data_IF_631920103101
#
_entry.id   IF_631920103101
#
_cell.length_a   1.000
_cell.length_b   1.000
_cell.length_c   1.000
_cell.angle_alpha   90.00
_cell.angle_beta   90.00
_cell.angle_gamma   90.00
#
_symmetry.space_group_name_H-M   'P 1'
#
loop_
_entity.id
_entity.type
_entity.pdbx_description
1 polymer ?
#
# COMPACT_ATOMS: atom_id res chain seq x y z
N UNK A 1 2.62 18.60 33.91
CA UNK A 1 1.49 17.67 33.95
C UNK A 1 1.77 16.53 33.30
N UNK A 2 1.04 15.70 33.82
CA UNK A 2 1.46 14.08 33.29
C UNK A 2 1.13 13.39 31.89
N UNK A 3 1.52 13.78 30.76
CA UNK A 3 0.87 13.30 29.76
C UNK A 3 0.42 12.30 29.65
N UNK A 4 -1.25 12.70 28.56
CA UNK A 4 -1.89 11.25 29.27
C UNK A 4 -1.74 10.54 28.20
N UNK A 5 -1.22 9.36 28.24
CA UNK A 5 -0.81 8.28 27.27
C UNK A 5 -2.13 7.69 26.63
N UNK A 6 -1.53 8.10 25.18
CA UNK A 6 -2.90 7.16 24.29
C UNK A 6 -3.41 5.95 24.68
N UNK A 7 -4.32 5.60 24.04
CA UNK A 7 -4.92 4.46 24.36
C UNK A 7 -4.88 3.76 22.90
N UNK A 8 -5.47 2.25 23.22
CA UNK A 8 -6.00 1.61 21.68
C UNK A 8 -7.30 1.79 21.70
N UNK A 9 -7.42 2.31 20.40
CA UNK A 9 -9.17 2.87 19.57
C UNK A 9 -8.87 4.10 19.76
N UNK A 10 -8.67 5.10 20.52
CA UNK A 10 -8.27 6.14 20.60
C UNK A 10 -8.57 7.16 19.22
N UNK A 11 -9.20 7.90 18.80
CA UNK A 11 -9.10 8.69 17.69
C UNK A 11 -8.11 9.90 18.18
N UNK A 12 -7.36 10.34 17.07
CA UNK A 12 -6.30 11.52 17.65
C UNK A 12 -6.11 12.48 16.03
N UNK A 13 -5.26 13.60 16.18
CA UNK A 13 -5.21 14.65 14.86
C UNK A 13 -3.95 14.85 15.67
N UNK A 14 -3.28 15.41 14.63
CA UNK A 14 -1.66 15.60 14.80
C UNK A 14 -1.31 16.19 13.36
N UNK A 15 -0.40 16.80 13.84
CA UNK A 15 0.49 17.13 12.27
C UNK A 15 1.95 16.13 12.11
N UNK A 16 1.86 15.78 10.96
CA UNK A 16 2.97 15.27 10.47
C UNK A 16 4.60 15.87 10.26
N UNK A 17 5.25 15.62 11.34
CA UNK A 17 6.81 16.23 11.10
C UNK A 17 7.49 15.81 10.63
N UNK A 18 8.06 14.54 10.49
CA UNK A 18 8.91 13.99 9.68
C UNK A 18 8.80 12.48 9.16
N UNK A 19 8.66 11.45 7.72
CA UNK A 19 9.18 10.12 7.89
C UNK A 19 10.00 9.04 7.68
N UNK A 20 9.88 8.72 8.75
CA UNK A 20 11.07 7.12 8.58
C UNK A 20 10.83 6.11 7.73
N UNK A 21 11.94 6.10 7.50
CA UNK A 21 12.36 4.46 6.53
C UNK A 21 11.49 3.50 7.33
N UNK A 22 10.45 2.94 6.59
CA UNK A 22 10.20 2.74 4.74
C UNK A 22 8.83 3.88 4.62
N UNK A 23 8.13 4.29 5.36
CA UNK A 23 6.89 4.79 5.12
C UNK A 23 6.48 4.94 6.79
N UNK A 24 6.83 5.78 7.85
CA UNK A 24 6.22 6.02 8.99
C UNK A 24 6.22 7.31 9.39
N UNK A 25 5.38 8.06 9.10
CA UNK A 25 5.12 9.38 9.37
C UNK A 25 5.17 9.71 11.14
N UNK A 26 6.49 10.46 11.70
CA UNK A 26 5.75 10.89 12.89
C UNK A 26 4.97 11.77 12.85
N UNK A 27 3.89 11.66 13.99
CA UNK A 27 2.69 12.78 13.61
C UNK A 27 2.96 13.08 15.18
N UNK A 28 3.04 14.32 15.39
CA UNK A 28 2.95 15.22 17.03
C UNK A 28 1.46 15.51 16.90
N UNK A 29 0.86 14.75 18.34
CA UNK A 29 -0.11 15.79 18.62
C UNK A 29 -0.11 16.81 19.58
N UNK A 30 -1.55 17.63 19.40
CA UNK A 30 -1.57 18.79 19.99
C UNK A 30 -0.93 19.06 21.29
N UNK A 31 -1.30 17.73 22.05
CA UNK A 31 -0.56 17.37 23.58
C UNK A 31 0.69 16.90 23.58
N UNK A 32 1.22 17.26 22.62
CA UNK A 32 2.91 16.86 22.36
C UNK A 32 3.12 15.47 22.28
N UNK A 33 1.72 14.14 22.65
CA UNK A 33 1.84 12.94 21.85
C UNK A 33 3.06 12.20 20.48
N UNK A 34 3.83 11.77 20.82
CA UNK A 34 4.27 10.99 19.29
C UNK A 34 3.59 9.69 18.89
N UNK A 35 3.04 9.82 17.67
CA UNK A 35 2.51 8.54 17.30
C UNK A 35 3.17 8.33 15.77
N UNK A 36 3.10 6.93 15.73
CA UNK A 36 3.68 6.61 13.92
C UNK A 36 2.61 6.15 13.64
N UNK A 37 2.35 6.97 12.16
CA UNK A 37 0.75 6.98 11.33
C UNK A 37 1.48 6.39 9.91
N UNK A 38 1.73 5.69 9.24
CA UNK A 38 2.07 5.15 7.90
C UNK A 38 0.95 5.81 6.61
N UNK A 39 1.76 6.04 5.72
CA UNK A 39 1.04 6.39 4.45
C UNK A 39 0.53 7.73 4.50
N UNK A 40 1.85 8.94 5.14
CA UNK A 40 1.28 10.10 5.71
C UNK A 40 3.18 10.80 4.88
N UNK A 41 2.69 12.23 5.10
CA UNK A 41 4.01 13.16 4.28
C UNK A 41 3.64 14.45 5.39
N UNK A 42 5.01 14.85 5.28
CA UNK A 42 5.28 15.84 6.46
C UNK A 42 4.67 17.07 5.94
N UNK A 43 4.29 17.59 6.90
CA UNK A 43 3.55 19.29 6.77
C UNK A 43 1.88 18.47 6.62
N UNK A 44 1.32 17.56 6.66
CA UNK A 44 0.18 17.10 6.73
C UNK A 44 -0.50 17.44 8.00
N UNK A 45 -2.02 17.42 8.74
CA UNK A 45 -2.48 17.45 9.66
C UNK A 45 -3.59 16.06 9.59
N UNK A 46 -3.13 15.01 10.34
CA UNK A 46 -3.84 13.94 10.02
C UNK A 46 -4.90 13.32 11.17
N UNK A 47 -5.95 12.95 10.78
CA UNK A 47 -6.40 12.34 11.74
C UNK A 47 -6.37 10.31 11.87
N UNK A 48 -6.38 10.09 12.73
CA UNK A 48 -5.52 8.36 12.96
C UNK A 48 -6.30 8.23 14.26
N UNK A 49 -6.78 6.80 13.84
CA UNK A 49 -7.12 5.62 15.20
C UNK A 49 -5.58 4.83 15.76
N UNK A 50 -5.53 4.77 16.92
CA UNK A 50 -4.33 4.13 17.70
C UNK A 50 -4.24 2.43 17.95
N UNK A 51 -3.82 2.18 16.81
CA UNK A 51 -3.81 0.44 16.85
C UNK A 51 -3.20 -0.49 17.58
N UNK A 52 -2.30 0.60 18.14
CA UNK A 52 -1.39 -0.41 19.32
C UNK A 52 -0.17 0.67 19.85
N UNK A 53 -0.17 0.07 21.40
CA UNK A 53 0.59 1.11 22.08
C UNK A 53 1.49 0.16 22.83
N UNK A 54 2.72 0.45 22.81
CA UNK A 54 3.75 -1.33 23.04
C UNK A 54 4.81 -0.18 23.89
N UNK A 55 5.53 -0.22 24.69
CA UNK A 55 6.61 0.57 25.24
C UNK A 55 6.95 2.00 25.09
N UNK A 56 5.82 2.42 25.27
CA UNK A 56 5.68 3.90 25.06
C UNK A 56 5.58 4.20 23.61
N UNK A 57 5.72 3.79 22.86
CA UNK A 57 5.47 4.61 21.89
C UNK A 57 3.93 3.83 21.27
N UNK A 58 3.34 4.51 20.24
CA UNK A 58 1.99 4.57 20.22
C UNK A 58 2.26 4.53 18.10
N UNK A 59 1.34 3.54 17.96
CA UNK A 59 1.16 3.29 16.24
C UNK A 59 -0.24 3.45 15.88
N UNK A 60 -0.75 4.34 14.86
CA UNK A 60 -1.79 4.36 14.77
C UNK A 60 -1.98 4.60 13.04
N UNK A 61 -3.26 4.23 12.71
CA UNK A 61 -3.72 3.90 11.49
C UNK A 61 -4.36 5.01 10.91
N UNK A 62 -3.97 5.49 9.73
CA UNK A 62 -4.59 6.71 8.90
C UNK A 62 -5.86 6.38 9.05
N UNK A 63 -6.71 7.26 9.28
CA UNK A 63 -8.02 8.05 8.75
C UNK A 63 -8.36 8.76 7.76
N UNK A 64 -7.48 10.29 7.88
CA UNK A 64 -8.33 11.07 6.69
C UNK A 64 -6.89 12.16 6.79
N UNK A 65 -6.84 12.58 6.08
CA UNK A 65 -6.00 13.61 5.63
C UNK A 65 -6.58 14.73 6.03
N UNK A 66 -6.49 15.47 7.20
CA UNK A 66 -7.68 16.74 8.03
C UNK A 66 -7.48 17.98 6.74
N UNK A 67 -5.74 18.53 6.56
CA UNK A 67 -5.48 19.51 5.84
C UNK A 67 -3.98 18.88 5.40
N UNK A 68 -4.36 19.16 3.91
CA UNK A 68 -2.69 18.05 2.89
C UNK A 68 -1.64 19.34 3.53
N UNK A 69 -0.53 18.48 2.90
CA UNK A 69 0.81 19.53 2.78
C UNK A 69 0.58 20.80 2.27
N UNK A 70 1.08 22.10 2.66
CA UNK A 70 1.83 23.18 1.67
C UNK A 70 2.83 22.15 0.43
N UNK A 71 3.29 21.53 0.67
CA UNK A 71 4.56 20.67 -0.46
C UNK A 71 3.87 19.66 -1.49
N UNK A 72 2.35 19.78 -1.42
CA UNK A 72 1.74 18.22 -2.14
C UNK A 72 1.27 19.16 -3.36
N UNK A 73 1.27 18.66 -4.46
CA UNK A 73 0.99 19.15 -5.99
C UNK A 73 -0.61 18.55 -6.51
N UNK A 74 -1.46 19.29 -6.69
CA UNK A 74 -2.54 18.61 -7.42
C UNK A 74 -1.97 17.10 -8.56
N UNK A 75 -1.03 17.31 -9.23
CA UNK A 75 -0.62 16.70 -10.21
C UNK A 75 -0.56 15.38 -10.32
N UNK A 76 -1.50 14.27 -9.64
CA UNK A 76 -1.14 12.85 -8.88
C UNK A 76 -1.88 12.07 -10.56
N UNK A 77 -1.21 10.70 -10.38
CA UNK A 77 -1.63 9.33 -11.05
C UNK A 77 -3.20 9.57 -10.42
N UNK A 78 -4.57 9.42 -11.20
CA UNK A 78 -5.65 9.27 -10.84
C UNK A 78 -6.20 8.21 -9.80
N UNK A 79 -5.24 6.95 -9.43
CA UNK A 79 -5.32 6.10 -8.66
C UNK A 79 -5.11 6.50 -7.58
N UNK A 80 -4.23 7.48 -7.30
CA UNK A 80 -3.39 7.61 -5.70
C UNK A 80 -4.47 7.76 -5.25
N UNK A 81 -3.78 7.67 -3.71
CA UNK A 81 -4.56 6.91 -2.42
C UNK A 81 -5.36 6.10 -2.24
N UNK A 82 -6.14 5.50 -3.70
CA UNK A 82 -6.55 4.04 -3.48
C UNK A 82 -5.80 3.08 -4.04
N UNK A 83 -4.72 3.12 -4.86
CA UNK A 83 -3.57 2.41 -5.05
C UNK A 83 -2.94 2.50 -3.82
N UNK A 84 -2.11 1.11 -3.61
CA UNK A 84 -1.14 1.10 -2.60
C UNK A 84 0.05 1.04 -3.26
N UNK A 85 0.48 1.16 -4.83
CA UNK A 85 1.40 1.31 -5.36
C UNK A 85 2.42 2.58 -4.87
N UNK A 86 2.10 3.43 -4.90
CA UNK A 86 2.98 4.92 -4.25
C UNK A 86 2.37 5.57 -3.45
N UNK A 87 3.62 5.91 -2.49
CA UNK A 87 3.77 6.44 -1.39
C UNK A 87 3.83 7.95 -1.37
N UNK A 88 5.03 8.51 -2.21
CA UNK A 88 4.80 10.18 -2.33
C UNK A 88 4.90 11.04 -3.45
N UNK A 89 3.55 10.08 -4.14
CA UNK A 89 3.37 10.69 -5.55
C UNK A 89 3.09 12.32 -5.65
N UNK A 90 2.12 12.45 -4.55
CA UNK A 90 1.47 13.99 -4.36
C UNK A 90 2.35 14.55 -4.10
N UNK A 91 3.62 14.36 -3.75
CA UNK A 91 4.76 15.69 -3.71
C UNK A 91 6.02 15.91 -4.99
N UNK A 92 6.28 17.00 -5.22
CA UNK A 92 7.18 16.95 -6.31
C UNK A 92 8.23 16.55 -6.22
N UNK A 93 9.19 15.95 -7.47
CA UNK A 93 10.18 15.31 -7.50
C UNK A 93 11.49 15.50 -6.49
N UNK A 94 11.40 16.37 -6.46
CA UNK A 94 12.78 17.22 -5.40
C UNK A 94 12.66 16.69 -4.23
N UNK A 95 10.95 17.40 -3.79
CA UNK A 95 11.12 16.70 -2.54
C UNK A 95 10.74 15.48 -1.71
N UNK A 96 10.52 14.47 -3.03
CA UNK A 96 10.64 12.99 -2.67
C UNK A 96 11.95 12.82 -2.83
N UNK A 97 13.21 13.06 -3.23
CA UNK A 97 14.39 12.74 -2.89
C UNK A 97 15.30 13.46 -1.79
N UNK A 98 14.93 14.82 -1.16
CA UNK A 98 14.80 15.67 0.08
C UNK A 98 14.46 14.72 0.84
N UNK A 99 13.37 13.91 0.78
CA UNK A 99 12.70 12.79 2.17
C UNK A 99 13.94 11.70 2.09
N UNK A 100 13.86 10.68 1.04
CA UNK A 100 14.55 9.78 0.90
C UNK A 100 16.26 10.37 1.03
N UNK A 101 16.72 11.37 0.41
CA UNK A 101 18.24 11.65 1.31
C UNK A 101 18.54 11.44 2.85
N UNK A 102 17.63 12.27 3.44
CA UNK A 102 17.01 12.37 4.69
C UNK A 102 17.05 10.88 4.93
N UNK A 103 16.35 10.45 4.72
CA UNK A 103 15.79 9.01 5.55
C UNK A 103 17.68 8.23 4.93
N UNK A 104 17.93 8.03 4.48
CA UNK A 104 19.28 7.25 4.34
C UNK A 104 20.46 7.81 4.81
N UNK A 105 20.38 9.11 5.02
CA UNK A 105 21.85 9.95 5.79
C UNK A 105 21.15 9.71 6.92
N UNK A 106 20.01 9.48 7.90
CA UNK A 106 19.55 8.93 9.43
C UNK A 106 19.82 7.76 9.27
N UNK A 107 19.72 6.81 8.74
CA UNK A 107 19.94 5.29 8.88
C UNK A 107 21.38 5.08 8.49
N UNK A 108 22.40 5.91 7.94
CA UNK A 108 23.75 5.77 8.34
C UNK A 108 24.62 6.42 9.01
N UNK A 109 23.72 7.45 9.79
CA UNK A 109 23.83 8.22 11.10
C UNK A 109 23.78 7.18 12.52
N UNK A 110 22.39 6.21 12.18
CA UNK A 110 22.30 6.10 13.41
C UNK A 110 23.13 4.60 13.60
N UNK A 111 23.77 4.24 12.07
CA UNK A 111 24.21 2.72 12.27
C UNK A 111 25.81 2.74 12.57
N UNK A 112 26.51 4.14 11.94
CA UNK A 112 27.74 4.45 12.22
C UNK A 112 28.36 5.44 13.75
N UNK A 113 27.45 5.84 13.78
CA UNK A 113 27.26 6.87 15.44
C UNK A 113 28.76 7.63 15.00
N UNK A 114 29.65 7.85 16.17
CA UNK A 114 30.82 8.68 16.15
C UNK A 114 31.88 8.06 15.61
N UNK A 115 32.10 6.34 14.93
CA UNK A 115 32.76 5.63 15.11
C UNK A 115 33.41 6.08 14.13
N UNK A 116 32.99 6.62 13.20
CA UNK A 116 34.22 7.19 11.63
C UNK A 116 33.29 8.13 11.19
N UNK A 117 34.44 9.25 10.52
CA UNK A 117 33.95 9.89 9.28
C UNK A 117 33.43 9.53 8.11
N UNK A 118 32.69 9.83 7.76
CA UNK A 118 32.55 9.93 6.08
C UNK A 118 31.68 11.30 5.65
N UNK A 119 32.52 11.01 4.20
CA UNK A 119 31.05 12.14 3.00
C UNK A 119 30.14 11.36 2.55
N UNK A 120 28.89 12.00 2.78
CA UNK A 120 28.11 11.87 2.06
C UNK A 120 27.54 12.55 0.58
N UNK A 121 27.62 11.88 -0.15
CA UNK A 121 27.38 12.69 -1.64
C UNK A 121 25.70 12.57 -1.67
N UNK A 122 24.97 13.99 -2.38
CA UNK A 122 23.51 14.07 -2.45
C UNK A 122 23.14 12.56 -3.40
N UNK A 123 22.05 12.85 -3.21
CA UNK A 123 21.12 11.85 -3.66
C UNK A 123 21.49 12.27 -5.44
N UNK A 124 21.46 11.32 -6.10
CA UNK A 124 20.87 11.71 -7.72
C UNK A 124 20.02 11.30 -8.04
N UNK A 125 19.38 12.48 -9.28
CA UNK A 125 18.05 11.85 -9.16
C UNK A 125 17.96 10.98 -10.45
N UNK A 126 16.47 10.61 -11.03
CA UNK A 126 16.72 9.85 -12.00
C UNK A 126 16.44 10.80 -13.47
N UNK A 127 16.56 9.82 -14.45
CA UNK A 127 16.35 11.08 -15.65
C UNK A 127 14.96 10.89 -16.12
N UNK A 128 14.01 9.93 -15.76
CA UNK A 128 13.22 9.86 -15.98
C UNK A 128 11.77 9.66 -14.37
N UNK A 129 10.86 10.47 -14.36
CA UNK A 129 10.62 10.75 -12.99
C UNK A 129 8.96 9.83 -13.36
N UNK A 130 8.88 9.77 -14.54
CA UNK A 130 7.14 9.10 -15.02
C UNK A 130 7.87 7.71 -15.91
N UNK A 131 7.11 6.99 -16.06
CA UNK A 131 7.26 5.78 -16.92
C UNK A 131 8.71 5.07 -16.85
N UNK A 132 9.12 4.65 -15.38
CA UNK A 132 10.46 4.61 -15.04
C UNK A 132 10.70 3.00 -14.67
N UNK A 133 9.30 2.67 -14.70
CA UNK A 133 9.39 1.36 -13.93
C UNK A 133 9.50 -0.22 -15.24
N UNK A 134 10.35 -0.53 -15.40
CA UNK A 134 10.53 -1.78 -16.35
C UNK A 134 10.18 -3.23 -15.70
N UNK A 135 9.71 -3.49 -14.86
CA UNK A 135 8.92 -5.24 -14.39
C UNK A 135 7.31 -4.35 -13.20
N UNK A 136 6.78 -4.86 -13.77
CA UNK A 136 5.52 -5.10 -13.20
C UNK A 136 5.06 -5.69 -12.83
N UNK A 137 4.07 -6.17 -11.47
CA UNK A 137 3.39 -7.60 -11.40
C UNK A 137 1.68 -7.26 -10.83
N UNK A 138 0.90 -7.33 -11.57
CA UNK A 138 -0.53 -7.26 -11.56
C UNK A 138 -0.89 -8.50 -10.90
N UNK A 139 -2.32 -8.39 -9.70
CA UNK A 139 -2.85 -9.08 -9.09
C UNK A 139 -3.95 -9.06 -10.11
N UNK A 140 -4.40 -10.49 -10.08
CA UNK A 140 -6.21 -10.74 -10.34
C UNK A 140 -6.96 -10.69 -8.73
N UNK A 141 -8.21 -10.12 -8.98
CA UNK A 141 -9.21 -10.27 -8.20
C UNK A 141 -10.00 -9.91 -8.38
N UNK A 142 -11.09 -8.94 -6.94
CA UNK A 142 -12.27 -8.11 -7.38
C UNK A 142 -12.26 -6.85 -6.74
N UNK A 143 -13.03 -5.90 -7.82
CA UNK A 143 -12.65 -4.14 -7.38
C UNK A 143 -13.06 -4.17 -6.18
N UNK A 144 -13.90 -4.87 -5.48
CA UNK A 144 -14.58 -5.07 -4.25
C UNK A 144 -15.08 -6.09 -4.23
N UNK A 145 -15.47 -6.77 -2.60
CA UNK A 145 -16.09 -8.53 -2.39
C UNK A 145 -17.32 -8.19 -3.55
N UNK A 146 -17.16 -9.68 -3.74
CA UNK A 146 -18.10 -9.90 -4.87
C UNK A 146 -18.19 -8.82 -6.19
N UNK A 147 -17.38 -8.00 -6.45
CA UNK A 147 -17.33 -7.43 -7.47
C UNK A 147 -16.97 -7.79 -8.95
N UNK A 148 -17.14 -7.03 -9.60
CA UNK A 148 -16.17 -7.87 -11.36
C UNK A 148 -14.84 -8.00 -11.31
N UNK A 149 -14.04 -8.77 -12.24
CA UNK A 149 -12.83 -9.34 -12.04
C UNK A 149 -11.89 -8.06 -12.31
N UNK A 150 -11.33 -8.02 -11.47
CA UNK A 150 -10.26 -6.87 -12.09
C UNK A 150 -8.96 -7.60 -11.59
N UNK A 151 -7.89 -6.68 -12.87
CA UNK A 151 -6.45 -6.73 -13.13
C UNK A 151 -5.74 -5.30 -12.53
N UNK A 152 -5.04 -5.34 -11.12
CA UNK A 152 -4.16 -4.24 -11.38
C UNK A 152 -3.27 -4.35 -9.71
N UNK A 153 -3.37 -3.34 -9.38
CA UNK A 153 -2.74 -3.05 -7.87
C UNK A 153 -3.60 -3.33 -6.42
N UNK A 154 -3.12 -3.75 -5.37
CA UNK A 154 -3.76 -3.82 -4.69
C UNK A 154 -4.27 -2.46 -3.90
N UNK A 155 -5.65 -2.98 -2.95
CA UNK A 155 -5.77 -1.38 -2.91
C UNK A 155 -5.42 -0.95 -1.53
N UNK A 156 -5.20 0.12 -1.32
CA UNK A 156 -4.14 0.56 0.04
C UNK A 156 -5.38 0.42 1.30
N UNK A 157 -4.77 -0.53 2.22
CA UNK A 157 -5.35 -0.82 3.47
C UNK A 157 -6.42 -1.75 3.36
N UNK A 158 -6.23 -2.56 2.22
CA UNK A 158 -6.80 -3.87 1.95
C UNK A 158 -6.13 -4.76 1.05
N UNK A 159 -6.48 -6.32 1.69
CA UNK A 159 -5.81 -6.83 1.34
C UNK A 159 -6.08 -8.29 0.07
N UNK A 160 -7.64 -7.21 -0.55
CA UNK A 160 -8.48 -8.35 -1.34
C UNK A 160 -8.66 -7.62 -2.60
N UNK A 161 -9.46 -6.27 -2.16
CA UNK A 161 -9.66 -5.64 -3.51
C UNK A 161 -8.46 -5.22 -4.14
N UNK A 162 -9.21 -5.32 -5.88
CA UNK A 162 -7.71 -4.88 -6.73
C UNK A 162 -7.79 -3.83 -7.16
N UNK A 163 -7.34 -2.52 -7.24
CA UNK A 163 -7.70 -1.39 -8.54
C UNK A 163 -7.09 -1.85 -9.95
N UNK A 164 -7.68 -1.61 -11.14
CA UNK A 164 -7.48 -1.96 -12.32
C UNK A 164 -6.57 -0.21 -12.22
N UNK A 165 -5.33 -0.36 -12.75
CA UNK A 165 -4.89 0.91 -12.36
C UNK A 165 -4.17 1.07 -14.27
N UNK A 166 -5.43 1.21 -14.99
CA UNK A 166 -5.37 1.38 -16.72
C UNK A 166 -4.15 2.79 -16.88
N UNK A 167 -4.66 4.05 -16.30
CA UNK A 167 -3.60 5.28 -16.08
C UNK A 167 -2.92 5.21 -14.86
N UNK A 168 -1.85 4.34 -14.72
CA UNK A 168 -0.17 3.98 -14.03
C UNK A 168 0.66 5.16 -13.93
N UNK A 169 0.65 5.98 -13.97
CA UNK A 169 2.30 6.66 -14.51
C UNK A 169 3.52 6.22 -14.27
N UNK A 170 3.81 5.33 -13.68
CA UNK A 170 5.40 4.87 -13.20
C UNK A 170 5.61 3.80 -14.20
N UNK A 171 4.81 3.14 -15.12
CA UNK A 171 4.87 2.44 -16.13
C UNK A 171 4.36 2.89 -17.70
N UNK A 172 5.23 2.68 -18.59
CA UNK A 172 5.03 3.06 -19.92
C UNK A 172 3.31 2.50 -20.81
N UNK A 173 3.31 3.03 -21.76
CA UNK A 173 1.91 2.80 -22.15
C UNK A 173 1.58 1.24 -22.49
N UNK A 174 2.97 0.37 -22.70
CA UNK A 174 2.85 -0.98 -23.44
C UNK A 174 2.37 -2.20 -21.91
N UNK A 175 2.67 -1.49 -20.89
CA UNK A 175 2.21 -1.96 -19.22
C UNK A 175 0.87 -1.73 -19.51
N UNK A 176 0.16 -0.81 -19.88
CA UNK A 176 -1.00 -0.72 -19.48
C UNK A 176 -1.69 -0.85 -20.90
N UNK A 177 -1.89 -0.92 -21.48
CA UNK A 177 -2.32 -1.90 -23.01
C UNK A 177 -2.24 -2.92 -22.73
N UNK A 178 -1.60 -3.85 -22.44
CA UNK A 178 -1.70 -5.33 -21.89
C UNK A 178 -2.12 -5.71 -20.99
N UNK A 179 -2.38 -4.86 -19.88
CA UNK A 179 -2.77 -5.08 -18.55
C UNK A 179 -4.34 -5.15 -18.96
N UNK A 180 -4.88 -4.02 -20.10
CA UNK A 180 -6.08 -3.58 -20.39
C UNK A 180 -6.39 -4.86 -21.46
N UNK A 181 -6.15 -5.40 -22.17
CA UNK A 181 -5.99 -6.90 -23.43
C UNK A 181 -6.23 -7.69 -22.63
N UNK A 182 -5.55 -7.79 -21.32
CA UNK A 182 -5.51 -9.15 -20.98
C UNK A 182 -6.63 -9.28 -19.44
N UNK A 183 -7.10 -8.11 -19.26
CA UNK A 183 -8.35 -8.16 -18.14
C UNK A 183 -9.83 -7.97 -19.59
N UNK A 184 -9.71 -7.45 -20.45
CA UNK A 184 -10.90 -7.30 -20.90
C UNK A 184 -11.11 -9.11 -21.77
N UNK A 185 -10.09 -10.02 -22.53
CA UNK A 185 -9.90 -11.37 -22.59
C UNK A 185 -10.30 -11.75 -21.50
N UNK A 186 -10.03 -12.10 -20.06
CA UNK A 186 -10.43 -13.31 -19.33
C UNK A 186 -11.81 -12.88 -18.62
N UNK A 187 -12.12 -11.27 -18.67
CA UNK A 187 -13.83 -10.63 -18.44
C UNK A 187 -14.71 -11.32 -19.63
N UNK A 188 -14.03 -11.60 -20.80
CA UNK A 188 -15.07 -12.04 -21.57
C UNK A 188 -14.79 -13.60 -21.57
N UNK A 189 -14.11 -14.44 -21.04
CA UNK A 189 -14.09 -15.63 -20.79
C UNK A 189 -14.51 -16.31 -19.62
N UNK A 190 -15.11 -15.45 -18.88
CA UNK A 190 -15.89 -15.50 -17.66
C UNK A 190 -14.75 -16.60 -16.81
N UNK A 191 -13.38 -16.29 -16.91
CA UNK A 191 -12.75 -17.06 -16.10
C UNK A 191 -12.01 -16.16 -14.62
N UNK A 192 -12.02 -17.11 -13.65
CA UNK A 192 -12.16 -16.79 -12.09
C UNK A 192 -10.70 -16.71 -11.58
N UNK A 193 -10.30 -15.82 -10.73
CA UNK A 193 -9.34 -15.17 -10.10
C UNK A 193 -9.00 -16.45 -8.82
N UNK A 194 -7.97 -16.65 -8.44
CA UNK A 194 -7.68 -17.71 -7.61
C UNK A 194 -8.05 -16.70 -6.18
N UNK A 195 -8.77 -17.39 -5.45
CA UNK A 195 -9.43 -17.31 -4.11
C UNK A 195 -8.49 -17.79 -2.78
N UNK A 196 -7.62 -17.15 -2.12
CA UNK A 196 -6.81 -17.56 -1.31
C UNK A 196 -7.63 -17.68 0.13
N UNK A 197 -8.91 -17.71 0.13
CA UNK A 197 -8.83 -18.06 1.34
C UNK A 197 -9.96 -19.28 1.08
N UNK A 198 -10.56 -19.55 -0.10
CA UNK A 198 -11.29 -20.99 -0.49
C UNK A 198 -10.27 -21.74 -1.33
N UNK A 199 -8.97 -21.58 -1.86
CA UNK A 199 -8.03 -22.03 -2.35
C UNK A 199 -8.62 -22.88 -3.38
N UNK A 200 -9.34 -22.25 -4.28
CA UNK A 200 -10.05 -22.20 -5.72
C UNK A 200 -10.03 -20.98 -6.62
N UNK A 201 -9.76 -21.27 -7.99
CA UNK A 201 -10.00 -20.16 -9.49
C UNK A 201 -8.68 -20.20 -9.76
N UNK A 202 -8.49 -19.89 -11.03
CA UNK A 202 -7.60 -20.27 -11.78
C UNK A 202 -6.78 -19.41 -12.12
N UNK A 203 -6.85 -17.89 -12.48
CA UNK A 203 -5.77 -16.68 -12.56
C UNK A 203 -5.03 -15.98 -11.34
N UNK A 204 -4.02 -15.77 -10.93
CA UNK A 204 -3.23 -15.62 -10.22
C UNK A 204 -2.47 -13.78 -10.31
N UNK A 205 -1.86 -13.54 -11.26
CA UNK A 205 -0.66 -12.79 -11.63
C UNK A 205 -0.84 -12.88 -13.15
N UNK A 206 -0.40 -11.05 -13.55
CA UNK A 206 0.21 -10.77 -14.81
C UNK A 206 1.80 -10.09 -14.45
N UNK A 207 2.85 -10.94 -14.70
CA UNK A 207 4.07 -10.44 -14.46
C UNK A 207 4.29 -9.72 -16.27
N UNK A 208 5.07 -8.22 -16.23
CA UNK A 208 5.38 -8.33 -17.22
C UNK A 208 6.34 -7.09 -17.05
N UNK A 209 7.27 -7.06 -17.88
CA UNK A 209 8.49 -6.87 -18.09
C UNK A 209 9.41 -6.14 -19.54
N UNK A 210 9.96 -4.76 -19.25
CA UNK A 210 10.11 -4.46 -20.81
C UNK A 210 11.75 -4.12 -20.44
N UNK A 211 12.53 -4.65 -21.10
CA UNK A 211 14.06 -4.07 -21.55
C UNK A 211 14.08 -2.94 -21.75
N UNK A 212 14.66 -2.14 -21.18
CA UNK A 212 14.88 -0.70 -21.13
C UNK A 212 15.72 -0.11 -22.73
N UNK A 213 16.94 -1.06 -22.66
CA UNK A 213 17.65 -1.19 -24.02
C UNK A 213 17.34 -1.41 -25.40
N UNK A 214 16.55 -2.81 -25.35
CA UNK A 214 16.19 -3.50 -26.62
C UNK A 214 14.46 -3.14 -27.21
N UNK A 215 13.75 -2.68 -26.18
CA UNK A 215 12.57 -2.10 -26.01
C UNK A 215 11.30 -3.92 -26.12
N UNK A 216 11.90 -5.40 -25.74
CA UNK A 216 11.68 -6.33 -26.04
C UNK A 216 10.53 -6.23 -24.61
N UNK A 217 9.53 -7.19 -24.62
CA UNK A 217 8.68 -7.22 -23.61
C UNK A 217 8.18 -8.33 -23.58
N UNK A 218 8.78 -8.80 -22.16
CA UNK A 218 8.29 -10.27 -21.69
C UNK A 218 7.23 -10.23 -20.72
N UNK A 219 5.69 -11.15 -20.69
CA UNK A 219 4.58 -11.14 -20.74
C UNK A 219 4.63 -12.30 -19.69
N UNK A 220 3.92 -12.70 -18.99
CA UNK A 220 3.80 -14.19 -18.21
C UNK A 220 2.98 -14.13 -17.72
N UNK A 221 1.89 -14.93 -17.71
CA UNK A 221 0.53 -15.33 -16.81
C UNK A 221 0.61 -16.03 -15.86
N UNK A 222 0.63 -15.88 -14.93
CA UNK A 222 0.44 -16.84 -13.21
C UNK A 222 -1.11 -17.28 -12.98
N UNK A 223 -0.73 -18.74 -13.21
CA UNK A 223 -2.26 -19.06 -12.79
C UNK A 223 -1.68 -20.21 -12.07
N UNK A 224 -2.91 -20.92 -11.09
CA UNK A 224 -2.69 -22.41 -10.55
C UNK A 224 -3.01 -23.53 -11.58
N UNK A 225 -2.97 -24.51 -10.88
CA UNK A 225 -2.97 -25.93 -12.14
C UNK A 225 -4.38 -26.37 -11.89
N UNK A 226 -5.17 -25.86 -10.95
CA UNK A 226 -6.48 -25.93 -11.52
C UNK A 226 -7.13 -26.14 -12.80
N UNK A 227 -7.97 -26.52 -13.09
CA UNK A 227 -9.23 -26.37 -14.48
C UNK A 227 -9.94 -25.56 -14.57
N UNK A 228 -9.75 -24.73 -15.10
CA UNK A 228 -10.56 -22.96 -14.76
C UNK A 228 -12.20 -23.59 -15.69
N UNK A 229 -12.40 -24.57 -16.54
CA UNK A 229 -13.06 -25.30 -17.11
C UNK A 229 -14.21 -25.80 -15.40
N UNK A 230 -13.63 -26.41 -14.79
CA UNK A 230 -14.50 -26.94 -13.07
C UNK A 230 -14.31 -26.48 -11.95
N UNK A 231 -14.20 -24.89 -12.47
CA UNK A 231 -13.93 -24.35 -11.18
C UNK A 231 -15.49 -23.41 -10.77
N UNK A 232 -15.79 -24.30 -10.49
CA UNK A 232 -17.58 -23.68 -9.90
C UNK A 232 -17.23 -22.52 -8.99
N UNK A 233 -18.51 -21.42 -9.08
CA UNK A 233 -18.49 -20.83 -8.17
C UNK A 233 -19.32 -20.99 -7.13
N UNK A 234 -18.25 -21.08 -5.62
CA UNK A 234 -18.96 -22.25 -4.43
C UNK A 234 -19.99 -20.67 -3.64
N UNK A 235 -20.91 -21.31 -3.71
CA UNK A 235 -22.79 -20.59 -3.00
C UNK A 235 -22.21 -19.75 -2.44
N UNK A 236 -22.61 -18.59 -2.48
CA UNK A 236 -22.49 -17.26 -1.86
C UNK A 236 -22.40 -17.50 -0.40
N UNK A 237 -23.63 -18.59 0.75
CA UNK A 237 -23.42 -18.57 1.78
C UNK A 237 -22.09 -19.71 2.28
N UNK A 238 -21.90 -20.19 1.57
CA UNK A 238 -20.23 -21.00 1.97
C UNK A 238 -19.05 -19.69 2.51
N UNK A 239 -18.95 -19.02 1.57
CA UNK A 239 -18.41 -17.66 1.15
C UNK A 239 -18.32 -16.70 2.29
N UNK A 240 -19.56 -16.48 2.86
CA UNK A 240 -20.36 -15.20 3.78
C UNK A 240 -19.47 -16.29 5.24
N UNK A 241 -19.70 -17.71 5.53
CA UNK A 241 -19.32 -18.24 6.72
C UNK A 241 -17.69 -18.22 6.77
N UNK A 242 -17.28 -18.68 5.80
CA UNK A 242 -15.03 -18.59 5.56
C UNK A 242 -14.67 -17.05 5.92
N UNK A 243 -15.64 -15.94 5.25
CA UNK A 243 -15.36 -14.59 6.02
C UNK A 243 -15.30 -14.17 7.14
N UNK A 244 -16.76 -14.84 7.49
CA UNK A 244 -17.08 -14.34 9.02
C UNK A 244 -15.79 -14.70 10.41
N UNK A 245 -15.64 -16.19 9.77
CA UNK A 245 -14.60 -17.04 10.55
C UNK A 245 -13.29 -16.54 10.67
N UNK A 246 -13.03 -15.93 9.62
CA UNK A 246 -11.89 -15.48 9.81
C UNK A 246 -11.83 -13.25 10.36
N UNK A 247 -12.66 -13.09 9.95
CA UNK A 247 -13.13 -11.88 10.59
C UNK A 247 -13.50 -11.65 12.01
N UNK A 248 -13.78 -13.04 12.88
CA UNK A 248 -13.66 -13.31 14.14
C UNK A 248 -12.15 -13.60 14.63
N UNK A 249 -11.57 -14.79 13.86
CA UNK A 249 -9.93 -14.85 13.96
C UNK A 249 -9.30 -13.41 13.97
N UNK A 250 -9.13 -13.15 13.11
CA UNK A 250 -8.93 -11.42 13.51
C UNK A 250 -9.23 -10.59 14.06
N UNK A 251 -10.24 -10.74 14.91
CA UNK A 251 -10.89 -9.75 15.71
C UNK A 251 -10.56 -10.74 17.64
N UNK A 252 -10.53 -11.80 17.45
CA UNK A 252 -9.90 -12.22 18.66
C UNK A 252 -8.09 -11.95 18.80
N UNK A 253 -8.18 -11.27 19.49
CA UNK A 253 -7.16 -10.65 19.99
C UNK A 253 -7.08 -11.62 21.59
N UNK A 254 -6.05 -12.57 22.02
CA UNK A 254 -5.80 -13.65 22.78
C UNK A 254 -5.35 -12.89 24.00
N UNK A 255 -6.42 -11.82 24.66
CA UNK A 255 -6.25 -11.41 25.66
C UNK A 255 -7.37 -10.48 26.23
N UNK A 256 -9.00 -11.29 26.01
CA UNK A 256 -10.21 -11.09 26.47
C UNK A 256 -10.12 -11.57 27.87
N UNK A 257 -9.30 -11.63 29.05
CA UNK A 257 -9.40 -12.03 29.96
C UNK A 257 -10.93 -11.52 30.68
N UNK A 258 -11.67 -12.48 30.93
CA UNK A 258 -13.21 -12.51 31.77
C UNK A 258 -12.80 -11.85 33.14
N UNK A 259 -13.06 -10.60 33.52
CA UNK A 259 -13.20 -9.79 34.33
C UNK A 259 -14.59 -10.47 35.05
N UNK A 260 -14.57 -11.32 35.66
CA UNK A 260 -15.69 -11.87 36.84
C UNK A 260 -16.05 -10.79 38.03
N UNK A 261 -17.20 -10.56 38.13
CA UNK A 261 -18.00 -9.48 39.42
C UNK A 261 -16.95 -9.04 40.14
#
# INVERSE_FOLDING_TARGET
>A
MRSKRMKKGQIAEGNVTTVEFPNKGIVMTDEGERVIVKNTIPGQRVSFAVNKVRKGKAEGRLLETVKKSPRETADTCRHFGQCGGCTYQSLPYEEQLKIKETQVRGMIEQAIGDACAYEFFPIRHSPRVLAYRNKMEFSFGDEYKDGPLALGMHKRGSFYDIVTVEDCRIVDGDFRAILMATLAYFREQEIFFYHRLRHTGYLRHLLVRKAVKTGEILVDLITTTQDWRNVQEQEPDERAKIEAALLEKQGRCPHAGTVNE
#
